data_IF_965733423334
#
_entry.id   IF_965733423334
#
_cell.length_a   1.000
_cell.length_b   1.000
_cell.length_c   1.000
_cell.angle_alpha   90.00
_cell.angle_beta   90.00
_cell.angle_gamma   90.00
#
_symmetry.space_group_name_H-M   'P 1'
#
loop_
_entity.id
_entity.type
_entity.pdbx_description
1 polymer ?
#
# COMPACT_ATOMS: atom_id res chain seq x y z
N UNK A 1 -6.98 23.40 -7.44
CA UNK A 1 -5.94 23.54 -7.00
C UNK A 1 -5.38 22.20 -8.04
N UNK A 2 -4.07 21.90 -9.16
CA UNK A 2 -3.42 21.03 -9.06
C UNK A 2 -2.52 20.87 -7.72
N UNK A 3 -2.48 20.01 -7.43
CA UNK A 3 -0.76 19.32 -6.74
C UNK A 3 -0.29 18.50 -8.23
N UNK A 4 0.75 18.71 -7.43
CA UNK A 4 1.87 17.61 -7.86
C UNK A 4 2.65 16.64 -6.76
N UNK A 5 2.29 15.37 -6.80
CA UNK A 5 3.37 14.87 -5.74
C UNK A 5 4.94 14.22 -6.46
N UNK A 6 5.48 14.17 -5.59
CA UNK A 6 6.75 14.09 -5.88
C UNK A 6 7.36 12.60 -5.29
N UNK A 7 6.48 11.91 -4.59
CA UNK A 7 6.47 10.50 -4.16
C UNK A 7 5.35 9.91 -4.35
N UNK A 8 5.07 8.05 -4.44
CA UNK A 8 4.20 7.84 -4.61
C UNK A 8 3.35 7.68 -3.10
N UNK A 9 4.30 7.46 -2.01
CA UNK A 9 4.05 6.89 -0.49
C UNK A 9 3.12 8.53 0.18
N UNK A 10 3.30 9.86 -0.85
CA UNK A 10 2.19 10.80 -0.52
C UNK A 10 0.98 10.74 -0.74
N UNK A 11 0.25 10.07 -1.84
CA UNK A 11 -0.37 9.50 -1.98
C UNK A 11 -1.56 7.99 -1.23
N UNK A 12 -0.71 7.38 -0.29
CA UNK A 12 -1.54 6.92 0.66
C UNK A 12 -2.65 7.22 1.45
N UNK A 13 -3.71 6.80 1.45
CA UNK A 13 -4.44 7.03 2.36
C UNK A 13 -5.62 8.16 1.86
N UNK A 14 -5.39 9.09 0.61
CA UNK A 14 -6.24 9.77 -0.07
C UNK A 14 -6.86 9.15 -0.96
N UNK A 15 -7.63 8.03 -0.58
CA UNK A 15 -8.40 7.22 -0.89
C UNK A 15 -10.37 7.56 -0.91
N UNK A 16 -10.52 7.66 -2.46
CA UNK A 16 -12.11 8.27 -2.82
C UNK A 16 -12.92 7.51 -2.11
N UNK A 17 -14.79 8.08 -2.04
CA UNK A 17 -15.50 7.70 -1.62
C UNK A 17 -16.45 7.43 -2.82
N UNK A 18 -17.23 6.42 -2.92
CA UNK A 18 -18.08 6.11 -4.36
C UNK A 18 -19.60 6.33 -3.62
N UNK A 19 -20.28 6.54 -4.08
CA UNK A 19 -21.58 6.27 -3.59
C UNK A 19 -22.16 5.17 -4.92
N UNK A 20 -23.11 4.30 -4.14
CA UNK A 20 -23.26 2.97 -4.69
C UNK A 20 -25.13 2.94 -5.19
N UNK A 21 -25.33 4.01 -5.92
CA UNK A 21 -26.35 4.33 -6.62
C UNK A 21 -27.21 3.55 -7.65
N UNK A 22 -26.28 2.86 -7.95
CA UNK A 22 -27.09 1.35 -8.53
C UNK A 22 -28.03 0.05 -7.51
N UNK A 23 -26.88 0.14 -6.64
CA UNK A 23 -27.44 -1.30 -5.76
C UNK A 23 -28.60 -0.30 -4.36
N UNK A 24 -28.30 0.73 -4.35
CA UNK A 24 -29.32 1.59 -3.85
C UNK A 24 -31.05 1.58 -4.16
N UNK A 25 -30.77 1.94 -5.69
CA UNK A 25 -32.10 1.83 -6.24
C UNK A 25 -32.82 0.76 -6.58
N UNK A 26 -31.69 -0.70 -6.76
CA UNK A 26 -32.25 -1.99 -7.10
C UNK A 26 -33.25 -2.02 -5.82
N UNK A 27 -32.39 -2.08 -4.68
CA UNK A 27 -33.11 -2.14 -3.31
C UNK A 27 -33.75 -1.50 -2.69
N UNK A 28 -33.81 -0.41 -3.01
CA UNK A 28 -35.21 0.34 -2.86
C UNK A 28 -34.99 1.20 -1.53
N UNK A 29 -33.70 1.57 -1.18
CA UNK A 29 -32.31 2.01 -0.37
C UNK A 29 -33.30 3.42 -0.14
N UNK A 30 -33.31 3.80 1.00
CA UNK A 30 -33.54 5.32 1.42
C UNK A 30 -31.79 5.82 2.34
N UNK A 31 -31.39 4.89 2.49
CA UNK A 31 -30.08 5.20 3.21
C UNK A 31 -29.07 5.40 1.68
N UNK A 32 -27.74 6.03 2.11
CA UNK A 32 -26.74 6.42 1.11
C UNK A 32 -25.51 5.31 1.83
N UNK A 33 -25.25 3.80 0.92
CA UNK A 33 -24.12 3.64 0.48
C UNK A 33 -22.93 3.69 -0.28
N UNK A 34 -22.08 4.46 0.92
CA UNK A 34 -20.57 4.41 0.51
C UNK A 34 -19.20 3.76 0.79
N UNK A 35 -19.44 3.54 -0.66
CA UNK A 35 -17.69 2.37 -0.62
C UNK A 35 -16.32 3.36 -0.39
N UNK A 36 -15.39 2.99 0.33
CA UNK A 36 -14.18 3.69 0.57
C UNK A 36 -13.44 2.78 -0.33
N UNK A 37 -12.70 2.90 -1.52
CA UNK A 37 -11.81 2.56 -2.63
C UNK A 37 -10.22 2.96 -2.04
N UNK A 38 -10.19 1.55 -1.40
CA UNK A 38 -8.87 1.75 -0.77
C UNK A 38 -7.53 0.52 -2.09
N UNK A 39 -8.44 0.44 -3.25
CA UNK A 39 -7.64 0.15 -4.03
C UNK A 39 -6.99 1.01 -4.91
N UNK A 40 -7.14 2.20 -4.61
CA UNK A 40 -6.87 3.30 -5.32
C UNK A 40 -5.35 3.64 -4.45
N UNK A 41 -5.28 3.25 -3.68
CA UNK A 41 -3.86 3.40 -2.89
C UNK A 41 -2.82 2.98 -4.08
N UNK A 42 -1.06 3.55 -3.68
CA UNK A 42 -0.61 3.60 -4.91
C UNK A 42 0.32 1.82 -4.89
N UNK A 43 -0.05 1.01 -3.79
CA UNK A 43 0.54 -0.59 -4.33
C UNK A 43 -0.97 -1.21 -4.37
N UNK A 44 -2.06 -0.78 -4.57
CA UNK A 44 -3.75 -0.98 -4.35
C UNK A 44 -4.28 -1.81 -3.44
N UNK A 45 -4.10 -1.39 -1.93
CA UNK A 45 -4.77 -1.82 -1.05
C UNK A 45 -4.60 -1.26 0.02
N UNK A 46 -5.13 -1.94 1.13
CA UNK A 46 -5.54 -0.56 2.30
C UNK A 46 -4.37 -0.78 3.30
N UNK A 47 -3.27 -1.99 2.64
CA UNK A 47 -2.39 -2.29 3.75
C UNK A 47 -1.27 -1.37 3.24
N UNK A 48 -0.84 -0.60 1.79
CA UNK A 48 -0.22 0.61 2.11
C UNK A 48 -0.42 1.58 3.58
N UNK A 49 -1.49 1.88 3.79
CA UNK A 49 -1.25 2.73 5.18
C UNK A 49 -0.74 2.11 6.30
N UNK A 50 -0.87 1.24 6.72
CA UNK A 50 0.12 -0.09 7.49
C UNK A 50 1.22 0.11 7.26
N UNK A 51 2.06 0.01 6.45
CA UNK A 51 3.27 -0.18 5.57
C UNK A 51 3.82 0.95 5.45
N UNK A 52 3.00 2.09 5.12
CA UNK A 52 3.51 4.00 5.72
C UNK A 52 3.79 3.98 7.31
N UNK A 53 3.11 3.45 7.70
CA UNK A 53 2.96 4.20 9.42
C UNK A 53 4.03 3.27 10.09
N UNK A 54 3.60 1.69 9.97
CA UNK A 54 5.41 1.25 9.91
C UNK A 54 6.74 2.02 10.03
N UNK A 55 6.73 2.26 8.66
CA UNK A 55 8.06 2.99 8.32
C UNK A 55 8.55 4.25 9.03
N UNK A 56 7.50 5.09 8.65
CA UNK A 56 6.95 6.05 9.58
C UNK A 56 7.55 6.33 11.57
N UNK A 57 7.36 5.32 11.97
CA UNK A 57 7.50 4.75 13.46
C UNK A 57 8.68 4.80 13.66
N UNK A 58 9.71 3.91 12.46
CA UNK A 58 10.97 3.09 12.62
C UNK A 58 11.77 4.68 12.44
N UNK A 59 11.27 5.36 11.27
CA UNK A 59 11.82 5.96 11.15
C UNK A 59 12.05 7.04 12.24
N UNK A 60 11.11 7.54 13.17
CA UNK A 60 10.80 8.26 14.13
C UNK A 60 11.71 8.05 15.28
N UNK A 61 11.74 6.73 15.29
CA UNK A 61 12.09 6.09 16.76
C UNK A 61 13.67 5.74 16.24
N UNK A 62 13.83 5.80 15.40
CA UNK A 62 15.55 5.94 14.90
C UNK A 62 16.31 4.45 14.96
N UNK A 63 15.77 3.71 15.07
CA UNK A 63 14.90 2.16 14.41
C UNK A 63 16.00 1.83 12.73
N UNK A 64 15.24 2.82 12.08
CA UNK A 64 15.54 2.66 10.63
C UNK A 64 16.15 4.45 10.25
N UNK A 65 17.53 3.45 9.50
CA UNK A 65 18.14 4.91 8.91
C UNK A 65 18.52 4.95 7.97
N UNK A 66 19.59 6.14 6.80
CA UNK A 66 19.58 6.19 5.74
C UNK A 66 20.42 4.52 5.60
N UNK A 67 20.59 3.88 4.37
CA UNK A 67 21.29 2.74 4.73
C UNK A 67 20.77 1.36 4.97
N UNK A 68 20.09 1.32 6.28
CA UNK A 68 19.20 0.53 6.46
C UNK A 68 18.49 -0.73 5.41
N UNK A 69 18.36 -1.69 5.70
CA UNK A 69 17.75 -3.09 4.96
C UNK A 69 16.49 -3.75 6.24
N UNK A 70 15.06 -3.24 5.30
CA UNK A 70 14.39 -3.94 6.04
C UNK A 70 14.24 -5.27 5.90
N UNK A 71 13.98 -6.40 6.95
CA UNK A 71 13.59 -7.73 6.77
C UNK A 71 12.36 -7.73 7.43
N UNK A 72 11.10 -8.16 6.67
CA UNK A 72 9.77 -8.49 7.15
C UNK A 72 9.13 -9.85 6.70
N UNK A 73 9.07 -10.48 7.66
CA UNK A 73 8.13 -12.11 7.21
C UNK A 73 6.78 -11.31 7.06
N UNK A 74 6.64 -11.35 6.07
CA UNK A 74 4.60 -10.85 5.12
C UNK A 74 4.37 -11.76 4.36
N UNK A 75 3.11 -11.77 4.22
CA UNK A 75 2.54 -12.21 3.03
C UNK A 75 1.33 -11.20 2.54
N UNK A 76 1.12 -11.18 0.75
CA UNK A 76 0.09 -10.72 0.39
C UNK A 76 0.16 -9.36 0.70
N UNK A 77 -0.86 -8.57 0.80
CA UNK A 77 -0.61 -6.82 0.88
C UNK A 77 -0.01 -6.06 1.72
N UNK A 78 0.53 -6.84 2.59
CA UNK A 78 1.18 -6.26 3.38
C UNK A 78 3.11 -6.09 3.02
N UNK A 79 3.18 -7.17 2.68
CA UNK A 79 4.57 -6.64 1.94
C UNK A 79 4.55 -5.86 0.37
N UNK A 80 3.60 -6.09 -0.25
CA UNK A 80 3.30 -5.50 -1.25
C UNK A 80 3.59 -4.27 -0.56
N UNK A 81 2.78 -3.59 0.11
CA UNK A 81 2.80 -2.12 0.78
C UNK A 81 4.56 -1.86 1.04
N UNK A 82 4.29 -2.66 1.69
CA UNK A 82 6.03 -2.48 2.72
C UNK A 82 7.08 -1.91 1.50
N UNK A 83 7.28 -3.36 0.60
CA UNK A 83 7.89 -2.88 -0.61
C UNK A 83 8.21 -1.52 -1.60
N UNK A 84 6.52 -1.05 -1.79
CA UNK A 84 6.45 0.26 -2.40
C UNK A 84 7.24 1.50 -2.06
N UNK A 85 6.61 1.45 -0.32
CA UNK A 85 6.47 2.87 0.72
C UNK A 85 8.90 2.32 0.72
N UNK A 86 9.22 1.15 0.69
CA UNK A 86 10.59 0.95 0.56
C UNK A 86 11.25 1.61 -0.76
N UNK A 87 10.71 1.18 -1.46
CA UNK A 87 11.16 1.66 -2.97
C UNK A 87 11.07 3.28 -2.99
N UNK A 88 9.38 3.92 -2.59
CA UNK A 88 9.64 5.27 -2.93
C UNK A 88 10.66 6.30 -1.78
N UNK A 89 11.09 5.23 -0.81
CA UNK A 89 12.34 5.86 0.25
C UNK A 89 13.34 5.77 0.21
N UNK A 90 13.81 4.40 -0.85
CA UNK A 90 15.24 4.30 -0.84
C UNK A 90 15.80 3.26 -0.23
N UNK A 91 15.02 2.71 0.39
CA UNK A 91 15.03 1.26 1.30
C UNK A 91 15.50 0.31 0.65
N UNK A 92 16.34 -0.50 0.93
CA UNK A 92 16.34 -2.04 0.50
C UNK A 92 15.53 -2.76 1.27
N UNK A 93 14.91 -3.77 1.02
CA UNK A 93 13.62 -4.74 1.39
C UNK A 93 13.86 -6.11 1.29
N UNK A 94 14.06 -6.80 2.22
CA UNK A 94 13.66 -8.14 1.70
C UNK A 94 12.42 -8.79 2.13
N UNK A 95 12.13 -9.40 2.12
CA UNK A 95 10.68 -10.14 2.20
C UNK A 95 10.24 -11.54 2.68
N UNK A 96 10.44 -12.22 3.56
CA UNK A 96 10.54 -13.38 3.46
C UNK A 96 9.25 -14.19 3.76
N UNK A 97 8.73 -15.28 3.07
CA UNK A 97 7.41 -15.67 2.62
C UNK A 97 7.61 -17.11 2.61
N UNK A 98 6.39 -18.09 2.73
CA UNK A 98 6.10 -19.44 2.98
C UNK A 98 6.66 -19.76 0.92
N UNK A 99 7.04 -20.91 0.70
CA UNK A 99 6.78 -21.18 -0.56
C UNK A 99 5.17 -21.32 -1.94
N UNK A 100 4.57 -21.32 -0.48
CA UNK A 100 2.90 -21.68 -1.12
C UNK A 100 2.37 -20.22 -1.35
N UNK A 101 2.99 -18.86 -1.36
CA UNK A 101 2.68 -17.76 -1.42
C UNK A 101 1.86 -17.34 -3.04
N UNK A 102 0.82 -16.38 -2.94
CA UNK A 102 0.21 -15.76 -4.17
C UNK A 102 1.18 -14.87 -5.45
N UNK A 103 1.13 -15.50 -6.48
CA UNK A 103 1.40 -14.97 -7.83
C UNK A 103 1.95 -13.61 -7.72
N UNK A 104 0.79 -12.84 -7.00
CA UNK A 104 1.02 -11.11 -6.79
C UNK A 104 2.24 -10.41 -6.16
N UNK A 105 2.56 -11.64 -4.97
CA UNK A 105 4.34 -11.01 -4.48
C UNK A 105 5.07 -11.86 -5.41
N UNK A 106 5.31 -12.68 -5.85
CA UNK A 106 6.50 -12.88 -7.31
C UNK A 106 6.02 -12.06 -8.19
N UNK A 107 5.07 -11.09 -8.51
CA UNK A 107 5.03 -9.96 -9.78
C UNK A 107 5.47 -9.05 -9.05
N UNK A 108 5.25 -8.57 -8.24
CA UNK A 108 5.51 -6.98 -7.33
C UNK A 108 7.63 -7.33 -7.15
N UNK A 109 7.94 -8.71 -6.73
CA UNK A 109 9.59 -8.86 -6.54
C UNK A 109 9.85 -8.75 -8.20
N UNK A 110 9.86 -9.64 -9.00
CA UNK A 110 10.11 -9.37 -10.21
C UNK A 110 10.34 -7.93 -10.38
N UNK A 111 9.31 -7.43 -10.37
CA UNK A 111 9.36 -5.85 -10.95
C UNK A 111 10.35 -4.97 -10.29
N UNK A 112 11.11 -4.91 -8.97
CA UNK A 112 11.53 -4.75 -8.38
C UNK A 112 13.22 -4.77 -8.77
N UNK A 113 13.60 -6.59 -8.98
CA UNK A 113 14.46 -6.86 -9.77
C UNK A 113 14.35 -5.94 -11.30
N UNK A 114 13.96 -5.56 -11.77
CA UNK A 114 13.86 -5.61 -13.23
C UNK A 114 14.39 -3.78 -13.28
N UNK A 115 14.63 -2.96 -12.19
CA UNK A 115 14.79 -2.00 -12.00
C UNK A 115 16.33 -1.49 -11.64
#
# INVERSE_FOLDING_TARGET
MSKIYTSADQLIGRTPLLELTHIEAAEGLQAKILGKLEYFNPAGSVKDRIAKAMIDDAEASGKLKPGSVIIEPTSGNTGIGLASVAAARGYRIIIVMPETMSCLLYTSDAADEAR
#
